data_IF_956976934096
#
_entry.id   IF_956976934096
#
_cell.length_a   1.000
_cell.length_b   1.000
_cell.length_c   1.000
_cell.angle_alpha   90.00
_cell.angle_beta   90.00
_cell.angle_gamma   90.00
#
_symmetry.space_group_name_H-M   'P 1'
#
loop_
_entity.id
_entity.type
_entity.pdbx_description
1 polymer ?
#
# COMPACT_ATOMS: atom_id res chain seq x y z
N UNK A 1 -39.94 -3.40 -6.45
CA UNK A 1 -39.97 -4.26 -7.73
C UNK A 1 -39.60 -3.50 -8.82
N UNK A 2 -39.12 -2.21 -8.45
CA UNK A 2 -38.53 -1.39 -9.54
C UNK A 2 -37.13 -1.69 -9.31
N UNK A 3 -36.55 -1.82 -7.77
CA UNK A 3 -35.06 -1.79 -7.59
C UNK A 3 -34.26 -3.15 -8.20
N UNK A 4 -35.07 -4.06 -8.56
CA UNK A 4 -34.56 -5.20 -8.68
C UNK A 4 -34.56 -5.60 -10.45
N UNK A 5 -35.01 -4.37 -11.04
CA UNK A 5 -35.01 -4.43 -12.28
C UNK A 5 -33.76 -3.77 -12.47
N UNK A 6 -33.19 -2.56 -12.23
CA UNK A 6 -32.04 -1.77 -12.28
C UNK A 6 -30.72 -2.58 -11.69
N UNK A 7 -30.53 -3.45 -10.86
CA UNK A 7 -30.11 -4.86 -10.48
C UNK A 7 -29.89 -5.35 -11.63
N UNK A 8 -30.61 -5.91 -12.16
CA UNK A 8 -30.77 -6.57 -13.26
C UNK A 8 -29.99 -6.08 -14.38
N UNK A 9 -30.27 -5.01 -14.76
CA UNK A 9 -29.98 -4.21 -15.84
C UNK A 9 -28.06 -3.89 -15.93
N UNK A 10 -28.15 -3.36 -14.80
CA UNK A 10 -26.36 -3.32 -13.85
C UNK A 10 -25.80 -4.31 -14.24
N UNK A 11 -25.81 -5.40 -14.07
CA UNK A 11 -25.76 -6.94 -13.71
C UNK A 11 -26.03 -7.75 -15.69
N UNK A 12 -26.47 -7.12 -16.32
CA UNK A 12 -26.69 -7.03 -17.86
C UNK A 12 -25.36 -6.33 -18.42
N UNK A 13 -25.29 -5.34 -18.43
CA UNK A 13 -24.10 -4.69 -18.92
C UNK A 13 -22.43 -4.70 -18.56
N UNK A 14 -22.67 -5.14 -17.34
CA UNK A 14 -21.26 -5.77 -16.74
C UNK A 14 -21.15 -7.06 -17.87
N UNK A 15 -22.00 -8.18 -17.67
CA UNK A 15 -21.90 -9.62 -18.94
C UNK A 15 -21.46 -8.72 -20.04
N UNK A 16 -21.94 -7.71 -20.60
CA UNK A 16 -21.84 -7.34 -22.33
C UNK A 16 -20.41 -7.01 -22.17
N UNK A 17 -20.02 -6.30 -21.48
CA UNK A 17 -18.83 -5.42 -21.87
C UNK A 17 -18.00 -6.48 -22.04
N UNK A 18 -18.13 -8.07 -20.72
CA UNK A 18 -17.62 -9.15 -20.68
C UNK A 18 -17.08 -9.94 -21.75
N UNK A 19 -18.33 -9.50 -22.50
CA UNK A 19 -17.91 -10.57 -24.09
C UNK A 19 -17.81 -9.61 -25.07
N UNK A 20 -17.37 -8.48 -24.90
CA UNK A 20 -16.20 -7.90 -26.29
C UNK A 20 -15.17 -8.55 -26.68
N UNK A 21 -14.69 -9.13 -27.69
CA UNK A 21 -13.35 -9.78 -27.88
C UNK A 21 -12.70 -8.53 -27.81
N UNK A 22 -11.92 -8.83 -26.82
CA UNK A 22 -10.14 -7.84 -26.69
C UNK A 22 -9.07 -8.44 -28.23
N UNK A 23 -9.38 -8.08 -29.06
CA UNK A 23 -8.04 -7.90 -30.00
C UNK A 23 -6.74 -7.82 -28.91
N UNK A 24 -6.15 -8.60 -29.61
CA UNK A 24 -4.87 -8.36 -28.77
C UNK A 24 -3.65 -7.12 -28.96
N UNK A 25 -4.57 -6.24 -28.13
CA UNK A 25 -3.70 -5.39 -27.33
C UNK A 25 -2.52 -5.54 -26.70
N UNK A 26 -1.76 -5.53 -27.41
CA UNK A 26 -0.20 -5.77 -26.54
C UNK A 26 -0.26 -4.55 -25.14
N UNK A 27 -0.93 -4.36 -24.08
CA UNK A 27 -0.76 -3.45 -23.57
C UNK A 27 -0.14 -4.56 -22.19
N UNK A 28 1.35 -4.15 -22.41
CA UNK A 28 2.30 -5.04 -21.45
C UNK A 28 2.64 -3.66 -20.22
N UNK A 29 2.97 -3.96 -18.78
CA UNK A 29 3.27 -2.81 -17.87
C UNK A 29 4.59 -2.62 -18.27
N UNK A 30 4.97 -1.16 -17.33
CA UNK A 30 6.71 -0.57 -17.69
C UNK A 30 7.50 -1.74 -17.70
N UNK A 31 7.95 -2.41 -16.36
CA UNK A 31 8.70 -3.63 -16.09
C UNK A 31 8.79 -4.82 -17.48
N UNK A 32 7.70 -5.50 -17.51
CA UNK A 32 6.97 -6.55 -18.34
C UNK A 32 7.62 -5.88 -19.79
N UNK A 33 7.41 -4.65 -20.54
CA UNK A 33 7.92 -4.10 -21.68
C UNK A 33 9.58 -4.04 -21.63
N UNK A 34 10.24 -3.43 -20.30
CA UNK A 34 11.71 -3.33 -20.46
C UNK A 34 12.46 -4.51 -20.34
N UNK A 35 11.74 -5.19 -20.07
CA UNK A 35 12.61 -6.29 -19.80
C UNK A 35 12.00 -7.62 -20.45
N UNK A 36 11.06 -7.71 -21.00
CA UNK A 36 10.47 -8.91 -21.73
C UNK A 36 9.64 -10.02 -20.98
N UNK A 37 9.33 -9.31 -20.13
CA UNK A 37 8.75 -10.85 -18.97
C UNK A 37 7.46 -10.64 -18.55
N UNK A 38 7.18 -11.68 -18.19
CA UNK A 38 5.83 -11.82 -17.92
C UNK A 38 5.26 -11.27 -16.66
N UNK A 39 4.14 -11.29 -16.57
CA UNK A 39 4.00 -10.47 -14.81
C UNK A 39 4.16 -11.39 -13.80
N UNK A 40 3.98 -12.96 -14.12
CA UNK A 40 3.90 -13.93 -13.11
C UNK A 40 5.48 -14.17 -12.93
N UNK A 41 6.59 -13.29 -12.97
CA UNK A 41 7.82 -13.46 -12.98
C UNK A 41 8.01 -12.88 -11.78
N UNK A 42 7.21 -11.57 -11.53
CA UNK A 42 7.17 -10.54 -9.99
C UNK A 42 5.98 -10.41 -9.21
N UNK A 43 4.69 -10.94 -10.02
CA UNK A 43 3.47 -10.78 -9.25
C UNK A 43 3.24 -12.28 -9.11
N UNK A 44 2.33 -12.74 -7.91
CA UNK A 44 1.66 -14.12 -7.54
C UNK A 44 0.24 -13.94 -6.75
N UNK A 45 -0.77 -14.15 -7.34
CA UNK A 45 -1.56 -14.92 -8.48
C UNK A 45 -1.56 -14.18 -9.53
N UNK A 46 -1.81 -12.66 -9.50
CA UNK A 46 -2.11 -10.91 -9.98
C UNK A 46 -1.28 -9.97 -9.33
N UNK A 47 -1.23 -9.27 -9.97
CA UNK A 47 -1.16 -7.83 -9.58
C UNK A 47 -2.16 -7.36 -8.95
N UNK A 48 -1.81 -5.99 -7.38
CA UNK A 48 -0.60 -5.85 -7.39
C UNK A 48 0.60 -6.56 -6.48
N UNK A 49 0.24 -8.12 -5.95
CA UNK A 49 0.79 -8.47 -5.01
C UNK A 49 2.17 -8.97 -5.54
N UNK A 50 3.40 -9.11 -5.11
CA UNK A 50 4.52 -9.52 -5.33
C UNK A 50 4.86 -10.87 -4.79
N UNK A 51 5.81 -11.62 -5.48
CA UNK A 51 6.58 -12.72 -4.79
C UNK A 51 8.04 -12.16 -4.90
N UNK A 52 8.88 -13.43 -4.04
CA UNK A 52 10.26 -13.16 -3.49
C UNK A 52 11.51 -12.39 -4.56
N UNK A 53 10.96 -13.05 -6.03
CA UNK A 53 11.63 -12.54 -6.86
C UNK A 53 10.99 -10.68 -7.20
N UNK A 54 9.65 -10.23 -6.77
CA UNK A 54 9.36 -9.11 -7.74
C UNK A 54 9.79 -8.27 -6.32
N UNK A 55 9.93 -8.88 -5.11
CA UNK A 55 10.21 -8.02 -3.77
C UNK A 55 11.93 -7.71 -3.95
N UNK A 56 12.51 -8.45 -4.20
CA UNK A 56 13.94 -8.41 -4.99
C UNK A 56 14.01 -7.57 -6.20
N UNK A 57 13.64 -7.60 -7.01
CA UNK A 57 13.53 -6.63 -8.08
C UNK A 57 13.16 -5.21 -7.55
N UNK A 58 12.03 -4.81 -6.96
CA UNK A 58 12.10 -3.55 -5.93
C UNK A 58 12.94 -3.25 -5.18
N UNK A 59 13.52 -3.89 -4.48
CA UNK A 59 14.65 -3.54 -3.62
C UNK A 59 16.02 -3.13 -4.09
N UNK A 60 16.02 -4.04 -5.19
CA UNK A 60 17.23 -3.63 -6.00
C UNK A 60 16.71 -2.85 -7.21
N UNK A 61 15.65 -1.66 -6.87
CA UNK A 61 15.86 -0.48 -7.34
C UNK A 61 14.88 -0.79 -9.01
N UNK A 62 13.94 -1.40 -8.96
CA UNK A 62 13.23 -1.89 -10.30
C UNK A 62 14.29 -2.28 -11.56
N UNK A 63 15.34 -2.97 -10.91
CA UNK A 63 16.59 -3.33 -12.29
C UNK A 63 16.95 -4.86 -11.86
N UNK A 64 17.58 -5.39 -12.94
CA UNK A 64 17.91 -6.78 -12.95
C UNK A 64 19.26 -6.96 -12.73
N UNK A 65 19.59 -6.95 -11.53
CA UNK A 65 20.98 -6.87 -11.25
C UNK A 65 22.47 -7.40 -12.32
N UNK A 66 21.39 -8.51 -13.18
CA UNK A 66 22.49 -9.28 -13.65
C UNK A 66 22.45 -8.89 -15.38
N UNK A 67 21.41 -7.66 -15.56
CA UNK A 67 20.93 -8.25 -16.89
C UNK A 67 21.01 -6.80 -17.67
N UNK A 68 22.49 -6.47 -18.17
CA UNK A 68 22.01 -5.58 -19.05
C UNK A 68 21.35 -5.05 -19.95
N UNK A 69 20.19 -4.15 -19.58
CA UNK A 69 18.92 -3.96 -20.34
C UNK A 69 19.59 -3.04 -21.69
N UNK A 70 19.12 -3.50 -22.92
CA UNK A 70 19.73 -3.13 -23.91
C UNK A 70 19.49 -1.47 -24.29
N UNK A 71 20.30 -0.95 -23.70
CA UNK A 71 20.34 0.53 -24.00
C UNK A 71 19.08 1.32 -23.63
N UNK A 72 19.04 1.48 -22.31
CA UNK A 72 18.06 2.35 -21.23
C UNK A 72 18.41 3.78 -21.59
N UNK A 73 20.17 3.97 -22.03
CA UNK A 73 19.95 5.08 -21.80
C UNK A 73 20.42 5.51 -23.51
N UNK A 74 20.66 6.83 -23.47
CA UNK A 74 20.58 7.64 -25.34
C UNK A 74 22.81 7.95 -24.60
N UNK A 75 23.16 7.86 -25.35
CA UNK A 75 24.62 7.91 -25.24
C UNK A 75 24.91 9.65 -25.99
N UNK A 76 24.75 10.70 -24.83
CA UNK A 76 24.94 11.74 -25.53
C UNK A 76 26.23 12.67 -25.99
N UNK A 77 27.35 12.02 -25.33
CA UNK A 77 28.95 12.17 -25.07
C UNK A 77 29.09 13.13 -23.91
N UNK A 78 28.29 13.53 -23.17
CA UNK A 78 28.26 14.19 -21.86
C UNK A 78 28.09 13.08 -20.54
N UNK A 79 29.69 12.80 -20.05
CA UNK A 79 29.25 11.82 -19.10
C UNK A 79 28.42 12.17 -17.63
N UNK A 80 28.06 13.42 -17.43
CA UNK A 80 27.48 13.41 -16.63
C UNK A 80 25.52 14.13 -17.17
N UNK A 81 25.16 13.79 -18.21
CA UNK A 81 23.78 13.47 -18.67
C UNK A 81 23.30 12.51 -19.07
N UNK A 82 22.41 11.92 -18.16
CA UNK A 82 21.97 10.66 -18.25
C UNK A 82 20.42 10.50 -18.84
N UNK A 83 20.08 10.41 -20.07
CA UNK A 83 18.77 10.71 -20.54
C UNK A 83 18.22 9.20 -21.19
N UNK A 84 17.07 8.81 -20.65
CA UNK A 84 16.23 7.33 -20.91
C UNK A 84 15.85 7.48 -22.10
N UNK A 85 15.89 6.42 -22.71
CA UNK A 85 15.63 5.97 -24.47
C UNK A 85 13.98 5.78 -24.51
N UNK A 86 13.43 5.55 -23.17
CA UNK A 86 11.95 5.26 -22.94
C UNK A 86 11.49 5.30 -21.86
N UNK A 87 10.70 6.04 -21.04
CA UNK A 87 10.65 6.07 -19.67
C UNK A 87 9.56 5.22 -19.71
N UNK A 88 9.88 4.54 -18.73
CA UNK A 88 8.85 3.08 -17.84
C UNK A 88 7.73 3.40 -17.27
N UNK A 89 6.93 4.07 -18.15
CA UNK A 89 5.45 3.74 -17.82
C UNK A 89 4.85 2.96 -17.76
N UNK A 90 3.70 2.82 -16.74
CA UNK A 90 2.81 2.00 -16.28
C UNK A 90 0.84 2.58 -15.92
N UNK A 91 0.41 2.36 -16.59
CA UNK A 91 -1.07 2.78 -15.89
C UNK A 91 -1.94 1.75 -15.51
N UNK A 92 -2.90 2.36 -14.16
CA UNK A 92 -4.02 1.12 -13.68
C UNK A 92 -4.90 2.02 -13.55
N UNK A 93 -6.05 1.15 -14.32
CA UNK A 93 -7.52 1.65 -13.99
C UNK A 93 -8.61 0.15 -13.44
N UNK A 94 -9.25 0.45 -12.15
CA UNK A 94 -10.09 0.23 -11.81
C UNK A 94 -11.40 0.39 -11.80
N UNK A 95 -12.44 -0.63 -11.78
CA UNK A 95 -13.66 0.23 -11.44
C UNK A 95 -14.71 -0.99 -10.79
N UNK A 96 -15.75 -0.62 -10.03
CA UNK A 96 -16.56 -1.08 -9.09
C UNK A 96 -17.87 -1.13 -9.60
N UNK A 97 -18.94 -1.87 -9.99
CA UNK A 97 -20.38 -1.43 -8.72
C UNK A 97 -20.24 -2.48 -7.40
N UNK A 98 -20.99 -1.14 -6.60
CA UNK A 98 -20.64 -1.71 -5.07
C UNK A 98 -22.76 -1.97 -4.81
N UNK A 99 -22.73 -2.00 -3.59
CA UNK A 99 -24.65 -2.22 -3.06
C UNK A 99 -23.81 -2.45 -1.78
N UNK A 100 -24.47 -1.34 -0.63
CA UNK A 100 -24.52 -1.32 0.50
C UNK A 100 -26.04 -1.93 0.80
N UNK A 101 -26.15 -2.60 1.80
CA UNK A 101 -27.16 -3.75 2.44
C UNK A 101 -27.96 -2.68 3.92
N UNK A 102 -27.12 -1.70 3.54
CA UNK A 102 -27.98 -0.52 4.59
C UNK A 102 -27.96 0.78 4.47
N UNK A 103 -28.74 1.59 5.12
CA UNK A 103 -29.19 2.84 4.61
C UNK A 103 -30.32 2.65 3.69
N UNK A 104 -30.90 1.96 3.28
CA UNK A 104 -31.72 1.99 2.44
C UNK A 104 -31.20 1.38 0.93
N UNK A 105 -30.17 0.89 0.87
CA UNK A 105 -29.78 -0.20 -0.34
C UNK A 105 -29.16 0.76 -1.27
N UNK A 106 -28.00 1.57 -0.73
CA UNK A 106 -27.42 2.59 -1.73
C UNK A 106 -26.38 1.64 -2.43
N UNK A 107 -26.74 1.71 -4.15
CA UNK A 107 -25.65 1.13 -4.83
C UNK A 107 -24.87 2.57 -5.90
N UNK A 108 -23.67 1.88 -5.86
CA UNK A 108 -22.82 2.83 -6.42
C UNK A 108 -22.56 2.39 -7.75
N UNK A 109 -21.87 3.22 -8.77
CA UNK A 109 -21.23 3.15 -9.91
C UNK A 109 -19.76 3.84 -9.86
N UNK A 110 -18.92 3.33 -9.66
CA UNK A 110 -17.19 3.94 -9.25
C UNK A 110 -16.73 3.61 -10.48
N UNK A 111 -16.77 3.93 -11.15
CA UNK A 111 -15.38 3.98 -12.36
C UNK A 111 -15.26 5.39 -13.24
N UNK A 112 -14.07 5.86 -13.39
CA UNK A 112 -13.13 4.92 -12.74
C UNK A 112 -12.96 5.38 -11.23
N UNK A 113 -12.61 4.14 -10.64
CA UNK A 113 -12.68 3.82 -8.88
C UNK A 113 -10.80 4.28 -8.40
N UNK A 114 -9.59 3.90 -9.45
CA UNK A 114 -8.41 3.80 -9.15
C UNK A 114 -8.12 4.71 -10.77
N UNK A 115 -7.24 5.57 -10.87
CA UNK A 115 -6.92 5.55 -11.85
C UNK A 115 -5.33 6.03 -11.68
N UNK A 116 -4.03 5.35 -11.67
CA UNK A 116 -2.78 5.79 -11.52
C UNK A 116 -2.01 5.63 -12.70
N UNK A 117 -0.13 6.34 -12.80
CA UNK A 117 0.65 6.41 -12.85
C UNK A 117 1.48 5.74 -12.24
N UNK A 118 2.11 4.51 -12.83
CA UNK A 118 3.67 4.40 -11.85
C UNK A 118 4.67 4.18 -13.19
N UNK A 119 5.61 4.96 -12.53
CA UNK A 119 7.33 4.54 -13.23
C UNK A 119 8.32 4.41 -11.85
N UNK A 120 9.39 3.79 -12.39
CA UNK A 120 10.30 3.50 -11.77
C UNK A 120 11.57 2.92 -12.65
N UNK A 121 12.51 2.88 -12.21
CA UNK A 121 13.89 2.56 -12.80
C UNK A 121 15.38 3.21 -12.45
N UNK A 122 16.39 2.80 -12.98
CA UNK A 122 17.64 3.49 -13.14
C UNK A 122 18.35 4.60 -13.42
N UNK A 123 18.12 5.48 -12.80
CA UNK A 123 18.82 7.00 -13.31
C UNK A 123 20.04 6.39 -13.59
N UNK A 124 21.17 5.72 -12.48
CA UNK A 124 22.71 5.66 -13.02
C UNK A 124 22.73 4.27 -11.96
N UNK A 125 23.85 3.59 -12.51
CA UNK A 125 24.55 2.25 -11.61
C UNK A 125 24.23 1.70 -10.08
N UNK A 126 23.99 3.04 -9.43
CA UNK A 126 23.48 2.81 -8.02
C UNK A 126 22.40 3.75 -7.54
N UNK A 127 21.66 4.56 -8.39
CA UNK A 127 20.63 5.46 -8.29
C UNK A 127 19.17 4.86 -8.86
N UNK A 128 18.39 4.71 -8.39
CA UNK A 128 17.22 4.15 -9.25
C UNK A 128 16.09 5.32 -8.61
N UNK A 129 15.04 5.36 -8.78
CA UNK A 129 13.89 6.22 -8.93
C UNK A 129 12.54 4.79 -8.67
N UNK A 130 11.61 5.45 -7.95
CA UNK A 130 10.02 5.08 -7.74
C UNK A 130 9.08 6.23 -7.69
N UNK A 131 8.22 6.36 -8.41
CA UNK A 131 6.99 7.42 -8.00
C UNK A 131 6.14 6.48 -8.40
N UNK A 132 4.45 6.64 -8.19
CA UNK A 132 3.36 6.43 -8.83
C UNK A 132 2.60 7.88 -7.64
N UNK A 133 1.29 8.07 -8.89
CA UNK A 133 0.92 9.18 -9.12
C UNK A 133 -0.69 8.66 -9.04
N UNK A 134 -1.56 8.99 -8.16
CA UNK A 134 -3.33 8.61 -8.35
C UNK A 134 -3.90 10.02 -9.04
N UNK A 135 -3.99 9.76 -10.56
CA UNK A 135 -5.29 10.69 -10.72
C UNK A 135 -6.40 11.02 -10.34
N UNK A 136 -6.77 9.73 -9.98
CA UNK A 136 -8.13 9.56 -9.34
C UNK A 136 -7.70 8.24 -8.45
N UNK A 137 -8.55 8.63 -7.39
CA UNK A 137 -8.80 7.67 -6.00
C UNK A 137 -10.32 8.02 -5.57
N UNK A 138 -11.03 7.10 -5.84
CA UNK A 138 -12.37 7.32 -4.80
C UNK A 138 -13.12 8.37 -5.37
N UNK A 139 -13.22 9.32 -6.71
CA UNK A 139 -13.44 10.23 -6.98
C UNK A 139 -12.75 11.56 -6.79
N UNK A 140 -11.15 11.41 -6.25
CA UNK A 140 -10.74 12.93 -6.00
C UNK A 140 -9.16 12.49 -6.73
N UNK A 141 -8.60 13.55 -7.23
CA UNK A 141 -6.66 13.59 -7.40
C UNK A 141 -6.55 13.45 -5.89
N UNK A 142 -5.96 11.72 -5.85
CA UNK A 142 -5.96 12.08 -4.58
C UNK A 142 -3.46 12.41 -4.62
N UNK A 143 -2.91 12.57 -6.02
CA UNK A 143 -1.83 12.99 -5.90
C UNK A 143 -0.39 11.98 -6.05
N UNK A 144 0.78 12.45 -5.69
CA UNK A 144 1.80 11.31 -5.11
C UNK A 144 1.60 10.62 -4.25
N UNK A 145 1.65 9.70 -4.13
CA UNK A 145 1.47 8.78 -2.92
C UNK A 145 3.22 8.63 -2.81
N UNK A 146 3.63 7.71 -3.63
CA UNK A 146 5.32 6.89 -3.60
C UNK A 146 5.97 8.28 -4.27
N UNK A 147 7.15 8.50 -4.07
CA UNK A 147 7.91 9.33 -4.89
C UNK A 147 9.44 9.49 -4.33
N UNK A 148 10.20 9.02 -4.44
CA UNK A 148 11.46 8.67 -3.92
C UNK A 148 12.65 8.27 -4.71
N UNK A 149 14.41 8.53 -4.76
CA UNK A 149 14.87 8.15 -5.08
C UNK A 149 16.00 7.06 -4.59
N UNK A 150 15.72 5.91 -4.66
CA UNK A 150 16.87 4.54 -3.78
C UNK A 150 18.30 5.28 -4.53
N UNK A 151 19.48 4.74 -3.49
CA UNK A 151 20.74 4.62 -3.38
C UNK A 151 20.94 3.48 -3.34
N UNK A 152 21.66 2.94 -4.05
CA UNK A 152 22.24 1.16 -4.16
C UNK A 152 23.59 1.34 -3.63
N UNK A 153 23.52 0.06 -2.54
CA UNK A 153 24.90 -0.18 -1.97
C UNK A 153 25.43 0.79 -1.39
N UNK A 154 24.80 1.77 -0.59
CA UNK A 154 25.78 3.06 -0.12
C UNK A 154 27.13 2.33 0.54
N UNK A 155 28.12 3.42 -0.06
CA UNK A 155 29.80 3.12 0.37
C UNK A 155 30.17 1.76 0.27
N UNK A 156 29.63 0.50 -0.24
CA UNK A 156 29.88 -0.76 -0.66
C UNK A 156 29.63 -1.72 0.33
N UNK A 157 28.50 -1.06 1.73
CA UNK A 157 27.77 -1.35 3.09
C UNK A 157 26.79 -2.89 2.77
N UNK A 158 26.56 -2.90 1.83
CA UNK A 158 24.69 -3.74 1.44
C UNK A 158 24.07 -2.88 1.99
N UNK A 159 23.99 -1.48 2.53
CA UNK A 159 22.72 -1.29 2.97
C UNK A 159 22.28 -0.01 1.81
N UNK A 160 20.87 -0.06 1.31
CA UNK A 160 19.92 0.22 0.40
C UNK A 160 19.67 1.87 1.15
N UNK A 161 19.58 3.20 0.53
CA UNK A 161 19.30 4.58 1.06
C UNK A 161 17.93 4.53 0.27
N UNK A 162 17.00 5.28 0.61
CA UNK A 162 15.87 5.70 -0.14
C UNK A 162 15.56 7.18 0.52
N UNK A 163 15.32 8.51 -0.38
CA UNK A 163 14.99 9.84 0.48
C UNK A 163 13.73 10.09 -0.83
N UNK A 164 12.64 10.34 0.15
CA UNK A 164 11.90 10.98 -0.57
C UNK A 164 10.39 10.72 0.60
N UNK A 165 9.20 10.30 -0.33
CA UNK A 165 8.13 10.26 -0.13
C UNK A 165 7.51 9.07 0.01
N UNK A 166 7.26 7.92 0.83
CA UNK A 166 6.73 6.61 0.95
C UNK A 166 6.02 6.39 2.31
N UNK A 167 5.50 5.06 1.78
CA UNK A 167 4.56 4.36 2.93
C UNK A 167 5.69 3.94 3.99
N UNK A 168 5.19 4.67 4.96
CA UNK A 168 6.21 3.86 6.49
C UNK A 168 5.71 2.73 7.10
N UNK A 169 4.33 1.81 6.42
CA UNK A 169 4.19 0.62 6.67
C UNK A 169 4.83 -0.16 5.69
N UNK A 170 5.86 0.29 4.40
CA UNK A 170 6.10 -0.73 3.44
C UNK A 170 6.95 -1.66 3.95
N UNK A 171 7.73 -1.54 4.97
CA UNK A 171 8.45 -2.94 5.34
C UNK A 171 7.97 -4.00 6.21
N UNK A 172 6.66 -3.55 6.63
CA UNK A 172 5.57 -4.16 7.37
C UNK A 172 5.46 -5.00 6.17
N UNK A 173 3.29 -4.80 6.02
CA UNK A 173 2.76 -4.88 4.45
C UNK A 173 2.39 -3.82 3.81
N UNK A 174 2.74 -3.73 2.70
CA UNK A 174 2.78 -2.70 1.84
C UNK A 174 1.13 -2.46 1.58
N UNK A 175 0.10 -1.25 2.24
CA UNK A 175 -1.26 -1.21 2.03
C UNK A 175 -1.42 -1.37 0.35
N UNK A 176 -0.35 -0.44 -0.37
CA UNK A 176 -1.03 -1.18 -2.30
C UNK A 176 -0.75 -2.44 -2.62
N UNK A 177 -0.41 -3.24 -1.76
CA UNK A 177 -0.15 -4.53 -2.63
C UNK A 177 -1.19 -5.48 -1.98
N UNK A 178 -2.39 -5.23 -1.80
CA UNK A 178 -3.17 -6.19 -1.20
C UNK A 178 -4.29 -6.19 -2.01
N UNK A 179 -5.07 -7.63 -2.20
CA UNK A 179 -6.42 -7.39 -3.27
C UNK A 179 -7.58 -6.68 -2.50
N UNK A 180 -8.11 -6.79 -1.35
CA UNK A 180 -8.94 -6.21 -1.06
C UNK A 180 -9.19 -4.87 -1.18
N UNK A 181 -10.68 -4.46 -1.59
CA UNK A 181 -10.33 -2.78 -0.90
C UNK A 181 -10.79 -2.18 0.07
N UNK A 182 -11.03 -2.87 1.12
CA UNK A 182 -10.56 -2.43 2.49
C UNK A 182 -9.04 -2.43 2.94
N UNK A 183 -8.85 -1.42 3.68
CA UNK A 183 -7.64 -1.16 4.29
C UNK A 183 -7.25 -1.88 5.11
N UNK A 184 -5.69 -1.93 5.31
CA UNK A 184 -5.12 -2.69 6.42
C UNK A 184 -5.45 -1.62 7.74
N UNK A 185 -6.69 -1.09 8.34
CA UNK A 185 -6.92 0.20 9.38
C UNK A 185 -6.28 0.44 10.52
N UNK A 186 -5.22 -0.33 10.80
CA UNK A 186 -4.56 -0.03 12.06
C UNK A 186 -3.45 0.97 11.75
N UNK A 187 -3.57 0.85 9.86
CA UNK A 187 -2.10 1.47 9.78
C UNK A 187 -2.59 3.09 9.78
N UNK A 188 -3.71 3.49 10.16
CA UNK A 188 -4.51 4.44 9.85
C UNK A 188 -4.99 4.79 10.96
N UNK A 189 -4.74 3.60 11.86
CA UNK A 189 -5.57 4.16 13.66
C UNK A 189 -4.81 5.62 13.93
N UNK A 190 -4.99 6.80 13.97
CA UNK A 190 -4.79 7.64 14.78
C UNK A 190 -5.55 8.44 15.75
N UNK A 191 -5.41 8.47 16.96
CA UNK A 191 -6.26 9.17 18.08
C UNK A 191 -6.85 10.21 18.01
N UNK A 192 -7.75 11.01 18.06
CA UNK A 192 -8.06 12.61 18.00
C UNK A 192 -7.89 13.73 16.51
N UNK A 193 -6.33 13.97 16.97
CA UNK A 193 -5.78 14.98 15.93
C UNK A 193 -4.27 14.35 16.13
N UNK A 194 -3.97 13.07 15.85
CA UNK A 194 -3.06 12.95 16.21
C UNK A 194 -2.32 12.74 14.27
N UNK A 195 -1.68 12.96 13.83
CA UNK A 195 -1.39 13.14 12.75
C UNK A 195 0.05 11.78 12.50
N UNK A 196 0.75 11.36 13.27
CA UNK A 196 1.98 10.20 13.73
C UNK A 196 0.76 8.86 13.25
N UNK A 197 0.83 8.39 11.72
CA UNK A 197 0.38 7.19 11.69
C UNK A 197 1.54 6.16 10.30
N UNK A 198 1.01 4.70 10.12
CA UNK A 198 2.04 4.34 9.17
C UNK A 198 1.74 4.75 7.79
N UNK A 199 0.96 5.22 7.11
CA UNK A 199 0.53 5.29 6.38
C UNK A 199 1.90 6.63 5.52
N UNK A 200 1.72 7.28 4.37
CA UNK A 200 2.70 7.61 3.43
C UNK A 200 3.11 9.10 4.28
N UNK A 201 4.58 9.16 4.42
CA UNK A 201 5.14 10.46 4.84
C UNK A 201 6.54 10.36 4.29
N UNK A 202 7.05 11.86 4.51
CA UNK A 202 8.86 12.15 4.07
C UNK A 202 9.42 12.00 4.41
N UNK A 203 10.71 10.92 4.23
CA UNK A 203 11.80 10.94 5.35
C UNK A 203 12.93 10.39 4.28
N UNK A 204 13.79 9.38 5.27
CA UNK A 204 14.63 8.55 4.51
C UNK A 204 14.48 7.20 5.18
N UNK A 205 14.71 5.89 4.49
CA UNK A 205 14.88 4.53 4.64
C UNK A 205 16.31 4.53 4.52
N UNK A 206 16.22 3.36 5.43
CA UNK A 206 17.73 2.61 5.17
C UNK A 206 17.16 1.12 5.54
N UNK A 207 17.50 -0.20 5.01
CA UNK A 207 17.46 -1.01 4.51
C UNK A 207 18.82 -2.16 4.66
N UNK A 208 18.73 -2.83 5.04
CA UNK A 208 19.98 -4.42 5.18
C UNK A 208 19.52 -5.78 4.99
N UNK A 209 19.79 -6.69 3.96
CA UNK A 209 19.18 -8.25 4.26
C UNK A 209 20.52 -8.64 4.58
N UNK A 210 20.15 -9.73 5.26
CA UNK A 210 21.67 -10.54 5.57
C UNK A 210 21.70 -11.88 4.89
N UNK A 211 22.65 -12.48 4.62
CA UNK A 211 22.43 -14.03 3.90
C UNK A 211 21.98 -14.78 5.26
N UNK A 212 21.89 -14.24 6.29
CA UNK A 212 21.54 -15.56 6.95
C UNK A 212 19.83 -15.72 7.16
N UNK A 213 18.86 -14.80 6.10
CA UNK A 213 17.65 -14.63 5.96
C UNK A 213 17.37 -13.42 7.26
N UNK A 214 17.97 -13.20 8.37
CA UNK A 214 18.11 -11.89 8.79
C UNK A 214 17.58 -10.51 8.03
N UNK A 215 16.54 -9.21 7.96
CA UNK A 215 16.44 -7.99 7.32
C UNK A 215 16.85 -7.02 8.71
N UNK A 216 16.94 -5.62 8.91
CA UNK A 216 16.65 -5.03 9.47
C UNK A 216 16.40 -3.58 8.15
N UNK A 217 15.42 -2.52 8.73
CA UNK A 217 14.99 -1.35 8.24
C UNK A 217 15.01 -0.31 9.12
N UNK A 218 15.36 0.81 8.96
CA UNK A 218 14.91 1.88 9.48
C UNK A 218 14.41 2.89 8.76
N UNK A 219 13.46 3.62 9.15
CA UNK A 219 13.00 5.28 9.40
C UNK A 219 13.25 6.32 10.04
N UNK A 220 13.42 7.42 9.31
CA UNK A 220 13.13 9.11 9.67
C UNK A 220 12.73 9.71 9.20
N UNK A 221 11.24 9.81 9.70
CA UNK A 221 10.29 10.66 8.74
C UNK A 221 10.07 11.65 9.87
N UNK A 222 9.05 12.77 9.10
CA UNK A 222 8.65 13.53 9.94
C UNK A 222 7.31 13.43 10.76
N UNK A 223 6.41 12.96 10.36
CA UNK A 223 5.51 12.49 11.22
C UNK A 223 4.17 13.12 10.79
N UNK A 224 4.51 14.36 9.94
CA UNK A 224 3.46 14.61 9.55
C UNK A 224 2.55 14.05 8.18
N UNK A 225 2.65 13.11 7.70
CA UNK A 225 2.19 13.27 6.51
C UNK A 225 2.84 13.78 5.25
N UNK A 226 2.05 14.03 4.17
CA UNK A 226 2.72 14.09 2.63
C UNK A 226 2.12 15.67 2.64
N UNK A 227 1.49 16.40 3.46
CA UNK A 227 0.67 17.16 3.13
C UNK A 227 1.33 18.62 3.27
N UNK A 228 1.40 19.74 2.45
CA UNK A 228 1.85 21.08 3.06
C UNK A 228 1.45 21.73 4.52
N UNK A 229 2.24 21.56 5.48
CA UNK A 229 1.50 22.33 6.86
C UNK A 229 1.71 23.90 7.12
N UNK A 230 0.50 25.01 6.57
CA UNK A 230 0.22 26.00 6.75
C UNK A 230 1.07 27.37 6.38
N UNK A 231 1.57 27.31 5.16
CA UNK A 231 2.46 28.11 4.40
C UNK A 231 3.91 27.76 4.53
N UNK A 232 4.52 28.50 3.57
CA UNK A 232 6.22 28.86 3.81
C UNK A 232 6.92 27.14 2.91
N UNK A 233 6.21 26.86 2.27
CA UNK A 233 6.50 25.17 1.80
C UNK A 233 7.19 24.32 2.53
N UNK A 234 6.49 24.46 3.92
CA UNK A 234 7.06 23.27 4.95
C UNK A 234 6.01 22.06 4.82
N UNK A 235 6.91 20.81 5.07
CA UNK A 235 6.12 19.77 5.20
C UNK A 235 6.22 18.91 6.36
N UNK A 236 6.51 20.06 7.39
CA UNK A 236 6.40 19.78 8.77
C UNK A 236 6.17 20.89 9.93
N UNK A 237 5.32 20.14 10.82
CA UNK A 237 4.96 21.38 11.45
C UNK A 237 5.94 22.04 12.74
N UNK A 238 6.83 20.95 12.69
CA UNK A 238 7.58 20.76 14.62
C UNK A 238 8.97 20.98 13.99
N UNK A 239 9.70 20.18 14.85
CA UNK A 239 11.25 20.51 14.43
C UNK A 239 11.79 19.00 15.48
N UNK A 240 10.46 18.11 15.36
CA UNK A 240 10.79 16.17 15.87
C UNK A 240 10.77 15.92 14.43
N UNK A 241 11.41 14.76 14.14
CA UNK A 241 11.17 13.35 13.69
C UNK A 241 10.34 12.41 14.35
N UNK A 242 10.18 11.37 13.69
CA UNK A 242 9.46 10.08 14.15
C UNK A 242 10.45 9.16 13.49
N UNK A 243 10.73 8.11 13.95
CA UNK A 243 11.85 6.95 13.81
C UNK A 243 11.47 5.70 14.22
N UNK A 244 11.05 4.71 12.95
CA UNK A 244 10.71 3.81 12.60
C UNK A 244 11.81 2.83 12.14
N UNK A 245 11.60 1.71 13.65
CA UNK A 245 12.83 0.16 13.11
C UNK A 245 12.25 -0.84 12.82
N UNK A 246 12.45 -1.79 12.18
CA UNK A 246 11.91 -3.55 11.52
C UNK A 246 13.81 -3.76 11.48
N UNK A 247 12.88 -5.42 12.73
CA UNK A 247 13.76 -5.96 12.42
C UNK A 247 12.77 -7.76 11.84
N UNK A 248 13.57 -8.09 10.83
CA UNK A 248 12.60 -9.61 10.53
C UNK A 248 13.36 -10.87 10.22
N UNK A 249 13.18 -12.23 10.80
CA UNK A 249 14.01 -13.45 9.98
C UNK A 249 13.07 -14.44 9.67
N UNK A 250 13.96 -14.59 8.28
CA UNK A 250 13.28 -15.58 6.94
C UNK A 250 13.79 -16.99 7.66
N UNK A 251 12.65 -17.85 8.27
CA UNK A 251 13.10 -18.87 8.38
C UNK A 251 12.65 -20.01 7.44
N UNK A 252 14.33 -20.48 6.92
CA UNK A 252 13.38 -21.47 5.30
C UNK A 252 12.66 -20.22 4.05
N UNK A 253 12.38 -20.70 3.07
CA UNK A 253 11.56 -20.07 2.43
C UNK A 253 10.05 -19.65 2.40
N UNK A 254 9.83 -20.41 3.87
CA UNK A 254 8.28 -19.95 4.14
C UNK A 254 7.65 -19.08 4.90
N UNK A 255 8.73 -19.05 5.57
CA UNK A 255 7.82 -18.50 7.53
C UNK A 255 8.52 -17.23 7.38
N UNK A 256 8.73 -15.99 7.76
CA UNK A 256 8.99 -14.79 7.92
C UNK A 256 8.25 -14.08 8.92
N UNK A 257 8.91 -13.92 10.09
CA UNK A 257 8.82 -13.13 11.54
C UNK A 257 9.45 -12.07 11.66
N UNK A 258 8.68 -10.80 11.70
CA UNK A 258 8.84 -9.49 12.13
C UNK A 258 8.43 -8.92 13.76
N UNK A 259 9.71 -8.02 13.80
CA UNK A 259 8.97 -6.87 14.69
C UNK A 259 9.40 -5.75 14.73
N UNK A 260 8.58 -4.73 14.74
CA UNK A 260 9.23 -3.07 14.73
C UNK A 260 8.53 -2.96 16.28
N UNK A 261 9.59 -1.12 15.32
CA UNK A 261 9.19 -0.09 16.55
C UNK A 261 9.15 1.07 16.59
N UNK A 262 8.28 1.83 16.44
CA UNK A 262 8.15 3.62 16.20
C UNK A 262 7.71 4.53 17.46
N UNK A 263 8.56 5.09 17.06
CA UNK A 263 8.35 6.47 18.37
C UNK A 263 8.83 7.92 17.69
N UNK A 264 8.16 8.59 18.14
CA UNK A 264 8.06 9.95 17.76
C UNK A 264 6.97 10.66 18.20
N UNK A 265 7.61 12.64 18.17
CA UNK A 265 6.75 13.30 18.92
C UNK A 265 5.77 14.14 18.27
N UNK A 266 4.82 14.90 18.66
CA UNK A 266 4.52 15.56 17.26
C UNK A 266 3.54 16.84 18.47
N UNK A 267 3.43 17.89 18.32
CA UNK A 267 3.19 19.43 18.80
C UNK A 267 1.37 19.25 18.19
N UNK A 268 0.91 19.12 19.57
CA UNK A 268 -0.82 19.50 19.24
C UNK A 268 -1.04 20.71 19.88
N UNK A 269 -1.97 21.50 18.99
CA UNK A 269 -2.18 22.82 19.16
C UNK A 269 -2.94 22.84 20.57
N UNK A 270 -3.21 23.88 21.28
CA UNK A 270 -3.35 23.83 22.00
C UNK A 270 -4.64 25.77 21.66
N UNK A 271 -5.86 25.53 21.43
CA UNK A 271 -6.58 26.33 21.03
C UNK A 271 -6.89 27.58 22.14
N UNK A 272 -6.24 27.67 23.65
CA UNK A 272 -6.39 28.62 24.12
C UNK A 272 -4.95 28.49 25.28
N UNK A 273 -3.65 27.62 25.16
CA UNK A 273 -2.96 28.17 25.56
C UNK A 273 -1.93 27.80 24.86
N UNK A 274 -0.51 27.32 25.20
CA UNK A 274 1.02 27.08 24.69
C UNK A 274 0.72 25.67 24.15
N UNK A 275 1.41 25.59 23.33
CA UNK A 275 1.33 24.16 22.36
C UNK A 275 1.56 22.97 23.24
N UNK A 276 1.44 21.84 23.38
CA UNK A 276 1.20 20.64 24.47
C UNK A 276 2.62 19.89 22.96
N UNK A 277 3.30 18.86 23.97
CA UNK A 277 4.39 18.01 22.57
C UNK A 277 3.63 16.96 23.73
N UNK A 278 2.45 15.95 22.64
CA UNK A 278 2.41 14.27 22.71
C UNK A 278 3.86 13.57 21.98
N UNK A 279 3.72 12.21 22.76
CA UNK A 279 5.09 11.21 22.55
C UNK A 279 4.08 9.75 21.92
N UNK A 280 4.14 9.53 20.51
CA UNK A 280 3.90 8.28 19.98
C UNK A 280 4.55 7.33 20.28
N UNK A 281 4.08 5.93 20.45
CA UNK A 281 4.71 4.63 20.35
C UNK A 281 4.19 4.11 19.70
N UNK A 282 4.72 2.97 18.58
CA UNK A 282 4.15 1.97 18.24
C UNK A 282 4.43 1.13 18.53
N UNK A 283 4.52 -0.18 18.31
CA UNK A 283 5.30 -1.68 18.08
C UNK A 283 4.42 -2.85 17.87
N UNK A 284 4.87 -3.52 17.43
CA UNK A 284 3.86 -5.26 17.37
C UNK A 284 4.90 -6.31 16.54
N UNK A 285 4.52 -7.45 16.56
CA UNK A 285 4.71 -8.15 16.33
C UNK A 285 4.14 -8.68 14.43
N UNK A 286 4.60 -9.38 13.06
CA UNK A 286 4.18 -9.68 11.89
C UNK A 286 4.63 -11.30 11.56
N UNK A 287 4.24 -11.68 10.84
CA UNK A 287 3.82 -13.29 10.55
C UNK A 287 3.62 -12.76 8.81
N UNK A 288 4.47 -13.90 8.34
CA UNK A 288 4.20 -14.57 6.94
C UNK A 288 4.26 -15.53 7.43
N UNK A 289 3.22 -16.66 6.26
CA UNK A 289 3.80 -17.90 5.93
C UNK A 289 3.27 -17.96 4.35
N UNK A 290 4.64 -18.73 3.93
CA UNK A 290 4.10 -18.78 2.50
C UNK A 290 4.07 -20.40 2.15
N UNK A 291 2.90 -21.51 1.68
CA UNK A 291 3.59 -22.30 0.91
C UNK A 291 3.29 -22.51 -0.54
N UNK A 292 4.05 -21.90 -0.74
CA UNK A 292 4.87 -22.51 -2.28
C UNK A 292 3.64 -21.42 -3.37
N UNK A 293 3.29 -20.30 -2.92
CA UNK A 293 2.18 -19.44 -3.09
C UNK A 293 0.83 -19.65 -3.47
N UNK A 294 0.73 -21.05 -3.11
CA UNK A 294 -0.66 -21.79 -3.00
C UNK A 294 -1.65 -21.03 -1.88
N UNK A 295 -0.78 -20.82 -0.70
CA UNK A 295 -1.55 -20.71 0.55
C UNK A 295 -0.27 -19.49 1.14
N UNK A 296 -1.34 -18.25 1.32
CA UNK A 296 -0.08 -17.38 1.79
C UNK A 296 -0.67 -16.66 3.24
N UNK A 297 -0.23 -16.50 4.41
CA UNK A 297 -1.01 -15.84 5.66
C UNK A 297 -0.17 -14.81 6.22
N UNK A 298 -0.64 -13.75 6.24
CA UNK A 298 -0.18 -12.43 6.85
C UNK A 298 -1.06 -12.00 8.35
N UNK A 299 0.19 -12.11 9.08
CA UNK A 299 -0.46 -11.74 10.68
C UNK A 299 -0.04 -10.27 10.77
N UNK A 300 -0.37 -9.27 11.26
CA UNK A 300 -0.23 -8.04 12.07
C UNK A 300 -0.62 -7.72 13.28
N UNK A 301 0.46 -7.34 14.66
CA UNK A 301 -0.40 -6.70 15.48
C UNK A 301 0.20 -5.52 16.00
N UNK A 302 -0.19 -4.32 16.34
CA UNK A 302 0.04 -3.27 16.55
C UNK A 302 -0.48 -2.67 17.92
N UNK A 303 0.53 -2.29 19.06
CA UNK A 303 0.07 -1.44 20.28
C UNK A 303 0.17 -0.23 20.19
N UNK A 304 -0.23 0.58 19.82
CA UNK A 304 0.25 1.87 19.75
C UNK A 304 -0.48 2.88 21.55
N UNK A 305 0.16 3.96 21.31
CA UNK A 305 0.35 4.80 22.83
C UNK A 305 0.89 6.21 22.29
N UNK A 306 0.09 7.30 22.74
CA UNK A 306 -0.40 8.74 22.48
C UNK A 306 -0.55 9.39 23.78
N UNK A 307 0.96 9.92 24.07
CA UNK A 307 0.58 10.20 25.64
C UNK A 307 -0.48 11.62 25.80
N UNK A 308 -0.90 12.38 25.01
CA UNK A 308 -1.77 13.43 24.95
C UNK A 308 -2.20 13.67 23.80
N UNK A 309 -3.80 13.38 23.36
CA UNK A 309 -4.56 13.59 22.05
C UNK A 309 -5.17 14.86 22.70
N UNK A 310 -5.63 15.02 21.26
CA UNK A 310 -6.83 16.67 21.11
C UNK A 310 -7.77 15.84 20.61
N UNK A 311 -8.63 16.36 21.25
CA UNK A 311 -10.19 15.80 20.96
C UNK A 311 -11.00 16.85 20.00
N UNK A 312 -11.58 15.87 18.99
CA UNK A 312 -12.50 17.11 17.98
C UNK A 312 -13.66 17.20 18.75
N UNK A 313 -13.99 18.33 19.25
CA UNK A 313 -15.11 19.02 19.44
C UNK A 313 -14.61 20.10 19.97
N UNK A 314 -16.07 21.26 20.66
CA UNK A 314 -16.02 22.08 21.32
C UNK A 314 -17.07 22.09 22.69
N UNK A 315 -16.46 22.29 24.00
CA UNK A 315 -14.86 22.49 23.81
C UNK A 315 -14.07 21.71 23.83
N UNK A 316 -12.68 22.23 23.26
CA UNK A 316 -11.37 21.12 22.96
C UNK A 316 -11.11 20.30 24.57
N UNK A 317 -10.84 19.03 24.24
CA UNK A 317 -10.59 17.93 25.36
C UNK A 317 -9.12 17.75 25.12
N UNK A 318 -8.62 17.10 26.20
CA UNK A 318 -7.25 16.28 25.90
C UNK A 318 -7.86 15.25 26.73
N UNK A 319 -7.28 14.09 26.07
CA UNK A 319 -7.39 12.44 26.61
C UNK A 319 -5.58 12.49 26.69
N UNK A 320 -5.16 12.14 27.86
CA UNK A 320 -3.84 11.44 28.21
C UNK A 320 -3.81 9.88 28.10
N UNK A 321 -2.84 9.52 27.95
CA UNK A 321 -2.35 8.09 28.32
C UNK A 321 -3.38 7.51 27.19
N UNK A 322 -3.70 7.63 25.78
CA UNK A 322 -4.53 6.84 24.92
C UNK A 322 -3.72 5.70 24.53
N UNK A 323 -4.20 4.51 24.84
CA UNK A 323 -4.17 3.59 24.08
C UNK A 323 -4.93 2.98 23.00
N UNK A 324 -4.34 2.69 21.58
CA UNK A 324 -5.02 2.14 20.38
C UNK A 324 -4.16 0.46 20.65
N UNK A 325 -4.97 -0.58 20.20
CA UNK A 325 -4.77 -1.96 20.13
C UNK A 325 -5.25 -2.36 18.80
N UNK A 326 -4.29 -3.25 18.24
CA UNK A 326 -5.43 -3.85 16.65
C UNK A 326 -4.27 -4.20 15.84
N UNK A 327 -4.98 -4.63 14.33
CA UNK A 327 -4.34 -5.55 13.44
C UNK A 327 -4.64 -5.71 12.31
N UNK A 328 -4.34 -6.78 11.78
CA UNK A 328 -5.19 -7.82 10.65
C UNK A 328 -4.92 -8.79 10.53
N UNK A 329 -5.52 -10.33 10.14
CA UNK A 329 -4.92 -11.37 9.31
C UNK A 329 -5.95 -11.15 8.59
N UNK A 330 -4.70 -11.56 7.02
CA UNK A 330 -4.89 -11.56 5.61
C UNK A 330 -5.01 -13.62 5.29
N UNK A 331 -5.41 -14.26 4.88
CA UNK A 331 -5.59 -15.61 4.17
C UNK A 331 -5.83 -15.03 2.48
N UNK A 332 -4.54 -15.79 1.79
CA UNK A 332 -4.88 -15.87 0.35
C UNK A 332 -4.57 -17.20 -0.42
N UNK A 333 -5.58 -17.85 -0.98
CA UNK A 333 -5.40 -19.05 -1.55
C UNK A 333 -5.66 -19.21 -3.04
N UNK A 334 -4.56 -19.67 -3.45
CA UNK A 334 -3.98 -19.92 -5.24
C UNK A 334 -3.52 -20.94 -5.37
N UNK A 335 -4.88 -21.99 -5.55
CA UNK A 335 -4.61 -23.15 -6.04
C UNK A 335 -3.37 -23.78 -6.62
N UNK A 336 -3.16 -23.16 -8.05
CA UNK A 336 -1.95 -23.41 -8.76
C UNK A 336 -0.70 -22.14 -8.23
N UNK A 337 -0.76 -21.59 -7.20
CA UNK A 337 0.31 -20.57 -6.79
C UNK A 337 0.53 -19.59 -8.32
N UNK A 338 1.38 -19.24 -8.25
CA UNK A 338 1.70 -18.12 -9.56
C UNK A 338 1.00 -18.63 -10.93
N UNK A 339 0.85 -19.89 -11.43
CA UNK A 339 -0.20 -20.49 -12.54
C UNK A 339 -1.59 -20.63 -12.08
N UNK A 340 -1.89 -20.36 -11.39
CA UNK A 340 -3.57 -19.60 -10.89
C UNK A 340 -4.08 -18.71 -11.65
N UNK A 341 -5.33 -19.35 -12.25
CA UNK A 341 -6.38 -18.47 -13.01
C UNK A 341 -7.15 -17.78 -12.03
N UNK A 342 -7.04 -17.94 -10.61
CA UNK A 342 -8.28 -17.59 -9.84
C UNK A 342 -7.34 -17.71 -8.32
N UNK A 343 -7.71 -15.93 -7.10
CA UNK A 343 -7.47 -16.51 -6.06
C UNK A 343 -8.49 -16.03 -5.18
N UNK A 344 -8.25 -15.98 -4.20
CA UNK A 344 -9.52 -16.01 -2.85
C UNK A 344 -8.15 -15.34 -1.82
N UNK A 345 -9.65 -13.98 -1.36
CA UNK A 345 -8.79 -13.44 -0.02
C UNK A 345 -9.41 -13.28 0.97
N UNK A 346 -9.38 -14.08 2.21
CA UNK A 346 -9.83 -13.75 3.42
C UNK A 346 -9.01 -12.68 3.98
N UNK A 347 -9.85 -11.34 4.79
CA UNK A 347 -8.96 -10.29 6.02
C UNK A 347 -9.89 -10.18 6.59
N UNK A 348 -9.34 -9.77 7.99
CA UNK A 348 -10.11 -9.77 9.12
C UNK A 348 -9.11 -8.74 9.46
N UNK A 349 -10.23 -7.66 10.05
CA UNK A 349 -9.40 -6.21 10.41
C UNK A 349 -10.09 -5.81 11.93
N UNK A 350 -9.30 -6.02 12.84
CA UNK A 350 -9.46 -5.49 13.86
C UNK A 350 -8.67 -4.04 14.70
N UNK A 351 -9.51 -3.22 15.41
CA UNK A 351 -8.78 -1.94 16.15
C UNK A 351 -9.76 -1.72 17.47
N UNK A 352 -8.98 -1.50 18.73
CA UNK A 352 -9.83 -0.98 19.87
C UNK A 352 -8.52 -0.17 20.57
N UNK A 353 -9.95 1.17 20.99
CA UNK A 353 -8.67 2.37 21.54
C UNK A 353 -9.44 2.95 22.52
N UNK A 354 -8.77 3.61 23.65
CA UNK A 354 -9.63 4.39 24.22
C UNK A 354 -10.24 5.38 23.84
N UNK A 355 -9.96 5.69 22.73
CA UNK A 355 -10.74 6.68 21.76
C UNK A 355 -11.59 6.27 21.04
N UNK A 356 -12.39 6.04 21.25
CA UNK A 356 -13.78 5.03 21.09
C UNK A 356 -13.87 4.94 19.38
N UNK A 357 -13.97 6.39 18.64
CA UNK A 357 -14.40 6.39 17.68
C UNK A 357 -13.42 6.03 16.88
N UNK A 358 -12.16 4.97 16.97
CA UNK A 358 -11.71 4.70 16.03
C UNK A 358 -12.01 2.77 16.51
N UNK A 359 -12.60 2.55 16.96
CA UNK A 359 -13.15 1.00 17.52
C UNK A 359 -13.31 0.65 15.71
N UNK A 360 -12.74 -0.43 15.41
CA UNK A 360 -13.23 -1.01 13.94
C UNK A 360 -13.01 -2.76 14.24
N UNK A 361 -14.02 -3.18 13.52
CA UNK A 361 -13.65 -4.48 13.62
C UNK A 361 -14.30 -5.00 11.86
N UNK A 362 -13.95 -5.83 11.15
CA UNK A 362 -14.69 -6.00 9.72
C UNK A 362 -13.70 -7.61 9.38
N UNK A 363 -14.74 -8.19 8.25
CA UNK A 363 -14.31 -9.35 7.75
C UNK A 363 -14.54 -8.76 6.26
N UNK A 364 -13.79 -9.33 5.09
CA UNK A 364 -13.99 -9.36 4.09
C UNK A 364 -13.35 -10.27 3.40
N UNK A 365 -14.06 -11.24 2.22
CA UNK A 365 -14.24 -11.80 1.70
C UNK A 365 -13.72 -11.65 0.15
N UNK A 366 -12.75 -11.91 -0.74
CA UNK A 366 -12.72 -11.32 -2.21
C UNK A 366 -12.26 -12.27 -2.97
N UNK A 367 -12.59 -12.24 -3.80
CA UNK A 367 -12.22 -13.39 -5.48
C UNK A 367 -11.72 -12.67 -6.42
N UNK A 368 -10.74 -12.97 -7.34
CA UNK A 368 -10.33 -12.56 -8.34
C UNK A 368 -9.98 -13.74 -9.29
N UNK A 369 -10.56 -13.46 -10.61
CA UNK A 369 -10.65 -14.30 -11.82
C UNK A 369 -9.78 -13.71 -12.78
N UNK A 370 -8.74 -14.25 -13.50
CA UNK A 370 -7.88 -13.92 -14.67
C UNK A 370 -8.69 -13.75 -15.38
N UNK A 371 -8.86 -12.73 -16.22
CA UNK A 371 -9.07 -12.89 -18.02
C UNK A 371 -8.05 -12.91 -18.47
N UNK A 372 -7.08 -11.82 -18.58
CA UNK A 372 -5.71 -11.84 -19.23
C UNK A 372 -4.48 -12.03 -17.64
N UNK A 373 -3.51 -11.57 -18.17
CA UNK A 373 -2.33 -11.26 -16.50
C UNK A 373 -2.25 -10.50 -16.22
N UNK A 374 -2.72 -9.47 -17.08
CA UNK A 374 -3.03 -7.50 -16.96
C UNK A 374 -4.51 -7.57 -16.76
N UNK A 375 -5.58 -8.29 -17.15
CA UNK A 375 -6.52 -7.67 -16.84
C UNK A 375 -7.58 -8.93 -15.93
N UNK A 376 -8.11 -8.91 -14.57
CA UNK A 376 -9.08 -9.11 -13.85
C UNK A 376 -10.63 -8.62 -13.67
N UNK A 377 -11.31 -9.75 -13.32
CA UNK A 377 -12.70 -9.40 -12.97
C UNK A 377 -12.55 -10.20 -11.08
N UNK A 378 -13.11 -9.12 -10.49
CA UNK A 378 -13.16 -9.24 -9.05
C UNK A 378 -14.44 -9.14 -8.30
N UNK A 379 -14.95 -9.74 -7.63
CA UNK A 379 -16.15 -9.77 -6.04
C UNK A 379 -15.43 -9.90 -5.19
N UNK A 380 -16.28 -8.77 -4.53
CA UNK A 380 -15.52 -8.61 -2.59
C UNK A 380 -17.21 -8.50 -1.47
N UNK A 381 -16.99 -9.24 -0.98
CA UNK A 381 -18.03 -8.99 0.42
C UNK A 381 -17.18 -8.47 1.56
N UNK A 382 -17.86 -7.57 2.19
CA UNK A 382 -16.98 -6.61 3.16
C UNK A 382 -18.16 -6.58 4.69
N UNK A 383 -18.74 -7.34 5.93
CA UNK A 383 -19.14 -6.70 6.86
C UNK A 383 -18.31 -5.95 7.49
N UNK A 384 -19.07 -4.55 8.31
CA UNK A 384 -18.53 -4.26 9.26
C UNK A 384 -19.12 -4.75 10.66
N UNK A 385 -18.76 -4.93 11.40
CA UNK A 385 -19.25 -5.07 13.12
C UNK A 385 -19.44 -4.47 14.01
N UNK A 386 -18.47 -3.23 13.93
CA UNK A 386 -18.25 -1.99 14.99
C UNK A 386 -19.44 -0.83 14.65
N UNK A 387 -19.38 0.07 15.18
CA UNK A 387 -20.74 0.93 15.16
C UNK A 387 -21.54 0.64 14.37
N UNK A 388 -21.80 1.44 13.12
CA UNK A 388 -23.44 0.94 12.44
C UNK A 388 -22.79 -0.05 11.81
N UNK A 389 -23.02 -1.26 12.20
CA UNK A 389 -22.89 -2.78 11.41
C UNK A 389 -23.38 -2.32 9.53
N UNK A 390 -22.58 -2.63 8.44
CA UNK A 390 -23.08 -2.74 7.56
C UNK A 390 -22.52 -3.70 6.59
N UNK A 391 -23.08 -3.96 5.57
CA UNK A 391 -22.50 -5.28 4.65
C UNK A 391 -22.47 -4.62 3.21
N UNK A 392 -21.32 -4.39 2.54
CA UNK A 392 -21.08 -4.51 1.68
C UNK A 392 -20.72 -5.25 0.39
N UNK A 393 -21.49 -5.05 -0.85
CA UNK A 393 -21.16 -6.22 -1.94
C UNK A 393 -20.35 -5.49 -3.20
N UNK A 394 -19.63 -5.89 -3.52
CA UNK A 394 -18.62 -5.15 -4.85
C UNK A 394 -18.44 -6.23 -5.89
N UNK A 395 -18.67 -5.72 -6.79
CA UNK A 395 -18.21 -6.10 -8.15
C UNK A 395 -17.43 -5.63 -9.63
N UNK A 396 -16.31 -5.97 -9.88
CA UNK A 396 -15.65 -4.92 -10.97
C UNK A 396 -14.14 -5.91 -11.36
N UNK A 397 -13.09 -4.74 -12.23
CA UNK A 397 -12.32 -4.95 -12.78
C UNK A 397 -11.45 -3.98 -12.55
N UNK A 398 -10.36 -4.81 -12.61
CA UNK A 398 -8.94 -4.37 -12.38
C UNK A 398 -7.88 -4.83 -13.74
N UNK A 399 -7.37 -3.47 -14.51
CA UNK A 399 -6.38 -3.57 -15.25
C UNK A 399 -5.66 -2.49 -15.30
N UNK A 400 -4.07 -3.23 -15.84
CA UNK A 400 -2.82 -2.41 -15.86
C UNK A 400 -2.06 -2.79 -17.66
N UNK A 401 -1.53 -1.50 -17.60
CA UNK A 401 -0.99 -1.83 -19.17
C UNK A 401 -0.24 -0.75 -19.14
#
# INVERSE_FOLDING_TARGET
MKDHLNLRFTFALLIVFLLVPANDTEAIPAFARKYQISCQVCHSPAMPRLKGFGEEFAGNGFRMTEYESPRHFIETGDDRLSLFREVPLAFRIDGFVSYNFDNAGASDLAAPFVLKILSGGELSNKLSYYFYFLLNERGRIAGVEDAFLMYHDFLGTGINLYAGQFQVSDPLFKGELRFTLEPYKIYGASPGNSTANLKYDKGILFEKDFATGTGIVGEIVNGAGIEETGGGYLFDKDKYKNYMFKIFQSVGDKITVGFFGYTGKEIVPDGIGPPVTSNVRMFGPDLTIDLDERLVINFQYIKRTDSRVLLQGFPSSYMDDVTTTGGFAEVIISPRGDMSNWYLTGLFNWVESDYTPLDYTSATLHAGYMLRRNLRVVGEYTHQFSGASYGRVSAGFITAF
#
